data_IF_923013879277
#
_entry.id   IF_923013879277
#
_cell.length_a   1.000
_cell.length_b   1.000
_cell.length_c   1.000
_cell.angle_alpha   90.00
_cell.angle_beta   90.00
_cell.angle_gamma   90.00
#
_symmetry.space_group_name_H-M   'P 1'
#
loop_
_entity.id
_entity.type
_entity.pdbx_description
1 polymer ?
#
# COMPACT_ATOMS: atom_id res chain seq x y z
N UNK A 1 -17.08 -9.49 -0.35
CA UNK A 1 -16.29 -8.19 0.08
C UNK A 1 -16.15 -7.26 -1.46
N UNK A 2 -16.49 -6.60 -2.24
CA UNK A 2 -16.48 -6.38 -3.69
C UNK A 2 -17.35 -4.97 -3.80
N UNK A 3 -17.96 -4.22 -2.96
CA UNK A 3 -18.82 -2.85 -3.64
C UNK A 3 -18.26 -2.01 -2.33
N UNK A 4 -16.75 -1.70 -2.05
CA UNK A 4 -16.61 -0.99 -1.03
C UNK A 4 -15.45 0.09 -1.44
N UNK A 5 -15.90 0.28 -3.35
CA UNK A 5 -14.58 1.39 -3.96
C UNK A 5 -15.28 2.43 -4.36
N UNK A 6 -16.66 2.39 -4.01
CA UNK A 6 -17.01 4.09 -4.61
C UNK A 6 -18.38 4.72 -4.23
N UNK A 7 -17.55 4.77 -2.27
CA UNK A 7 -18.43 5.43 -2.01
C UNK A 7 -17.98 6.69 -1.42
N UNK A 8 -18.89 7.54 -2.11
CA UNK A 8 -18.76 9.08 -1.01
C UNK A 8 -19.11 8.97 0.91
N UNK A 9 -18.40 8.46 1.34
CA UNK A 9 -18.21 8.10 2.75
C UNK A 9 -19.41 9.31 3.73
N UNK A 10 -20.65 9.35 4.11
CA UNK A 10 -21.27 10.30 4.72
C UNK A 10 -20.61 10.64 6.16
N UNK A 11 -21.14 11.70 6.88
CA UNK A 11 -20.90 11.32 8.52
C UNK A 11 -20.96 10.24 9.08
N UNK A 12 -22.14 9.76 8.92
CA UNK A 12 -23.04 8.71 9.12
C UNK A 12 -22.12 7.62 9.55
N UNK A 13 -21.47 7.23 8.35
CA UNK A 13 -20.67 6.28 7.77
C UNK A 13 -19.51 5.86 8.41
N UNK A 14 -19.02 7.15 9.18
CA UNK A 14 -17.26 6.97 10.02
C UNK A 14 -17.97 6.14 11.80
N UNK A 15 -19.55 5.90 12.15
CA UNK A 15 -19.93 5.12 13.31
C UNK A 15 -20.08 3.81 12.26
N UNK A 16 -19.71 3.19 11.28
CA UNK A 16 -19.70 1.50 10.82
C UNK A 16 -18.01 1.12 10.95
N UNK A 17 -18.00 0.18 11.81
CA UNK A 17 -16.97 -0.52 11.76
C UNK A 17 -16.19 -1.12 10.41
N UNK A 18 -16.38 -1.21 10.03
CA UNK A 18 -16.31 -2.12 8.57
C UNK A 18 -15.63 -0.85 7.43
N UNK A 19 -16.09 0.27 7.67
CA UNK A 19 -15.76 1.25 6.59
C UNK A 19 -14.67 2.38 7.35
N UNK A 20 -14.59 1.85 8.76
CA UNK A 20 -13.51 2.34 10.04
C UNK A 20 -12.29 1.59 9.58
N UNK A 21 -12.71 0.67 9.46
CA UNK A 21 -11.79 -0.51 9.27
C UNK A 21 -11.01 -0.53 7.49
N UNK A 22 -11.90 -0.53 6.49
CA UNK A 22 -11.29 -0.05 5.15
C UNK A 22 -10.57 1.66 5.92
N UNK A 23 -11.25 2.39 5.99
CA UNK A 23 -10.50 3.74 6.11
C UNK A 23 -9.02 3.85 6.94
N UNK A 24 -9.46 3.18 7.79
CA UNK A 24 -7.97 2.46 8.80
C UNK A 24 -6.51 1.46 8.40
N UNK A 25 -7.16 0.82 7.27
CA UNK A 25 -6.10 0.31 6.16
C UNK A 25 -5.80 0.89 5.38
N UNK A 26 -6.27 1.89 4.72
CA UNK A 26 -6.09 2.81 3.70
C UNK A 26 -4.68 3.73 4.49
N UNK A 27 -5.49 4.55 5.50
CA UNK A 27 -4.14 5.18 5.92
C UNK A 27 -2.85 4.52 6.99
N UNK A 28 -2.48 3.65 7.25
CA UNK A 28 -1.94 3.23 7.59
C UNK A 28 -0.81 2.40 6.42
N UNK A 29 -1.73 2.27 5.11
CA UNK A 29 -1.04 1.79 3.81
C UNK A 29 -0.02 3.25 3.41
N UNK A 30 -1.02 4.21 3.54
CA UNK A 30 0.05 5.35 2.93
C UNK A 30 0.89 5.76 3.88
N UNK A 31 0.81 5.36 5.21
CA UNK A 31 2.06 6.02 5.98
C UNK A 31 2.86 4.78 5.61
N UNK A 32 2.73 4.02 5.66
CA UNK A 32 4.19 3.19 5.32
C UNK A 32 4.84 2.85 3.92
N UNK A 33 3.74 3.43 3.19
CA UNK A 33 4.45 3.59 1.67
C UNK A 33 5.48 4.97 2.21
N UNK A 34 5.14 5.85 2.38
CA UNK A 34 5.93 7.12 2.49
C UNK A 34 6.73 6.79 3.54
N UNK A 35 6.79 6.02 4.48
CA UNK A 35 7.91 5.34 5.55
C UNK A 35 8.73 4.93 4.26
N UNK A 36 8.56 4.05 3.76
CA UNK A 36 9.63 2.97 2.97
C UNK A 36 9.91 3.86 2.14
N UNK A 37 9.41 4.44 1.51
CA UNK A 37 10.34 5.69 0.12
C UNK A 37 10.96 6.93 0.39
N UNK A 38 10.65 6.82 2.22
CA UNK A 38 11.56 8.17 2.96
C UNK A 38 13.05 7.63 3.23
N UNK A 39 13.02 6.05 3.95
CA UNK A 39 13.96 5.17 4.03
C UNK A 39 14.94 5.07 2.52
N UNK A 40 14.66 4.11 1.47
CA UNK A 40 15.11 4.21 0.10
C UNK A 40 15.89 5.61 -0.38
N UNK A 41 14.97 6.64 -0.41
CA UNK A 41 15.08 7.65 -0.53
C UNK A 41 17.10 7.97 0.00
N UNK A 42 17.11 7.72 1.32
CA UNK A 42 18.91 7.52 1.84
C UNK A 42 19.58 6.90 1.16
N UNK A 43 21.06 6.99 0.84
CA UNK A 43 22.03 6.62 0.36
C UNK A 43 22.21 4.97 0.87
N UNK A 44 22.62 3.53 0.20
CA UNK A 44 22.60 3.04 1.03
C UNK A 44 23.76 2.42 2.02
N UNK A 45 24.42 3.09 2.38
CA UNK A 45 25.49 3.49 3.05
C UNK A 45 24.87 4.71 4.52
N UNK A 46 23.74 4.99 4.78
CA UNK A 46 23.38 5.68 5.30
C UNK A 46 22.70 4.38 7.01
N UNK A 47 22.81 5.15 7.72
CA UNK A 47 22.66 4.17 9.45
C UNK A 47 20.64 3.74 9.15
N UNK A 48 20.19 4.83 8.87
CA UNK A 48 18.64 4.37 8.22
C UNK A 48 18.42 2.91 7.64
N UNK A 49 19.12 2.85 6.45
CA UNK A 49 19.16 2.31 5.45
C UNK A 49 19.31 0.38 5.99
N UNK A 50 20.32 0.82 6.70
CA UNK A 50 20.98 -0.31 7.16
C UNK A 50 20.84 -1.30 8.41
N UNK A 51 19.70 -0.36 9.42
CA UNK A 51 18.78 -0.78 10.35
C UNK A 51 17.21 -0.97 9.30
N UNK A 52 17.07 -0.97 8.30
CA UNK A 52 15.85 -1.26 7.80
C UNK A 52 16.28 -2.29 6.56
N UNK A 53 17.03 -3.44 6.53
CA UNK A 53 16.90 -4.27 5.74
C UNK A 53 15.97 -4.95 4.83
N UNK A 54 16.20 -5.01 3.57
CA UNK A 54 15.30 -5.30 2.62
C UNK A 54 14.44 -3.95 2.16
N UNK A 55 14.68 -2.91 2.33
CA UNK A 55 13.59 -1.50 2.10
C UNK A 55 12.83 -1.97 0.65
N UNK A 56 13.32 -1.92 -0.25
CA UNK A 56 13.00 -2.05 -1.56
C UNK A 56 11.95 -3.54 -1.74
N UNK A 57 11.82 -4.50 -1.06
CA UNK A 57 11.33 -5.22 -1.29
C UNK A 57 9.71 -4.78 -0.74
N UNK A 58 9.84 -4.11 0.07
CA UNK A 58 8.90 -3.49 1.41
C UNK A 58 8.66 -2.37 0.46
N UNK A 59 8.97 -1.70 -0.02
CA UNK A 59 8.80 -0.80 -0.68
C UNK A 59 7.78 -0.90 -2.38
N UNK A 60 8.20 -2.08 -2.61
CA UNK A 60 7.60 -2.76 -4.03
C UNK A 60 6.45 -3.44 -3.80
N UNK A 61 6.19 -4.14 -2.60
CA UNK A 61 5.21 -4.71 -1.96
C UNK A 61 3.92 -3.14 -1.78
N UNK A 62 4.37 -2.73 -1.00
CA UNK A 62 3.38 -1.27 -0.45
C UNK A 62 3.25 -0.53 -1.74
N UNK A 63 3.85 -0.38 -2.19
CA UNK A 63 3.59 0.14 -3.59
C UNK A 63 2.52 -0.79 -5.09
N UNK A 64 2.76 -2.12 -4.74
CA UNK A 64 1.86 -2.86 -5.47
C UNK A 64 0.44 -2.83 -4.46
N UNK A 65 0.68 -3.26 -3.65
CA UNK A 65 -1.19 -3.10 -2.75
C UNK A 65 -1.32 -1.73 -3.06
N UNK A 66 -0.60 -0.67 -3.14
CA UNK A 66 -1.29 1.02 -3.21
C UNK A 66 -2.13 0.93 -4.81
N UNK A 67 -1.28 0.09 -5.51
CA UNK A 67 -1.85 -0.13 -7.05
C UNK A 67 -3.13 -0.50 -7.13
N UNK A 68 -3.36 -1.59 -6.18
CA UNK A 68 -4.25 -2.72 -5.82
C UNK A 68 -5.56 -2.08 -5.88
N UNK A 69 -5.31 -0.74 -4.59
CA UNK A 69 -6.32 -0.34 -3.82
C UNK A 69 -6.69 0.67 -4.30
N UNK A 70 -5.86 0.86 -5.30
CA UNK A 70 -5.91 2.41 -6.69
C UNK A 70 -5.64 3.88 -5.67
N UNK A 71 -4.39 4.03 -5.12
CA UNK A 71 -4.12 4.91 -3.64
C UNK A 71 -2.45 5.34 -4.34
N UNK A 72 -2.38 5.13 -5.19
CA UNK A 72 -0.77 5.38 -5.72
C UNK A 72 -0.98 7.41 -5.48
N UNK A 73 0.44 7.41 -4.66
CA UNK A 73 0.44 8.88 -4.62
C UNK A 73 0.73 9.68 -5.50
N UNK A 74 -0.06 10.91 -5.60
CA UNK A 74 -0.41 11.70 -6.78
C UNK A 74 1.20 12.59 -7.43
N UNK A 75 2.10 12.45 -6.30
CA UNK A 75 3.39 12.62 -6.94
C UNK A 75 4.18 11.76 -7.99
N UNK A 76 3.69 10.30 -7.88
CA UNK A 76 4.27 9.28 -9.03
C UNK A 76 3.05 9.54 -10.28
N UNK A 77 2.03 10.12 -10.05
CA UNK A 77 0.79 10.16 -11.12
C UNK A 77 1.12 10.84 -12.45
N UNK A 78 1.64 10.68 -13.51
CA UNK A 78 1.92 11.30 -14.38
C UNK A 78 0.33 11.79 -15.36
N UNK A 79 -0.64 12.94 -14.59
CA UNK A 79 -1.30 13.16 -15.16
C UNK A 79 -3.02 12.87 -13.98
N UNK A 80 -3.44 13.27 -14.40
CA UNK A 80 -5.35 13.59 -13.75
C UNK A 80 -6.17 12.14 -13.57
N UNK A 81 -5.24 10.80 -14.02
CA UNK A 81 -5.59 9.49 -13.73
C UNK A 81 -5.52 8.60 -12.73
N UNK A 82 -6.32 8.05 -11.69
CA UNK A 82 -6.34 6.77 -10.91
C UNK A 82 -5.48 6.14 -11.81
N UNK A 83 -4.12 5.84 -11.29
CA UNK A 83 -3.74 4.35 -11.45
C UNK A 83 -3.72 3.25 -10.78
N UNK A 84 -4.28 2.30 -11.42
CA UNK A 84 -4.25 0.64 -10.79
C UNK A 84 -3.10 0.18 -10.93
N UNK A 85 -1.56 0.56 -11.63
CA UNK A 85 -0.60 -0.15 -11.65
C UNK A 85 0.83 0.62 -11.43
N UNK A 86 1.97 0.05 -10.96
CA UNK A 86 3.21 0.65 -10.71
C UNK A 86 4.11 -0.18 -12.14
N UNK A 87 5.15 1.26 -11.87
CA UNK A 87 5.96 0.63 -13.44
C UNK A 87 7.27 0.93 -12.63
N UNK A 88 8.31 0.08 -13.16
CA UNK A 88 9.58 -0.16 -13.05
C UNK A 88 10.41 1.13 -12.73
N UNK A 89 9.62 1.87 -13.63
CA UNK A 89 10.39 3.41 -13.64
C UNK A 89 10.35 4.03 -12.39
N UNK A 90 8.66 3.97 -11.75
CA UNK A 90 7.87 4.44 -11.01
C UNK A 90 9.13 4.21 -9.14
N UNK A 91 9.54 2.71 -9.43
CA UNK A 91 10.66 2.28 -8.04
C UNK A 91 11.95 2.63 -8.52
N UNK A 92 12.33 2.92 -9.64
CA UNK A 92 13.59 3.48 -9.84
C UNK A 92 13.73 4.99 -9.58
N UNK A 93 12.52 5.67 -9.64
CA UNK A 93 12.54 7.04 -9.17
C UNK A 93 12.25 7.34 -7.44
N UNK A 94 12.05 6.18 -7.11
CA UNK A 94 12.11 5.90 -5.23
C UNK A 94 13.41 5.53 -4.90
N UNK A 95 14.69 4.65 -5.26
CA UNK A 95 15.00 4.11 -5.26
C UNK A 95 16.22 4.42 -5.46
N UNK A 96 17.45 3.73 -4.94
CA UNK A 96 19.29 3.53 -5.40
C UNK A 96 19.56 2.24 -6.68
N UNK A 97 18.45 1.58 -6.17
CA UNK A 97 18.74 0.74 -7.07
C UNK A 97 18.88 0.27 -8.23
N UNK A 98 19.56 -0.64 -8.81
CA UNK A 98 19.48 -0.58 -10.19
C UNK A 98 18.01 -1.45 -10.83
N UNK A 99 17.99 -0.86 -11.83
CA UNK A 99 16.57 -1.56 -12.93
C UNK A 99 16.47 -3.16 -12.60
N UNK A 100 17.64 -4.03 -13.30
CA UNK A 100 17.86 -5.42 -12.71
C UNK A 100 17.38 -5.60 -11.29
N UNK A 101 18.10 -5.36 -10.41
CA UNK A 101 17.37 -5.67 -9.06
C UNK A 101 16.25 -5.77 -9.03
N UNK A 102 15.73 -4.10 -9.37
CA UNK A 102 13.94 -4.08 -9.37
C UNK A 102 13.49 -5.31 -10.15
N UNK A 103 13.55 -5.15 -11.21
CA UNK A 103 13.02 -6.43 -11.96
C UNK A 103 13.31 -7.92 -11.38
N UNK A 104 14.48 -8.35 -10.87
CA UNK A 104 14.42 -9.33 -10.61
C UNK A 104 13.35 -9.29 -8.67
N UNK A 105 13.21 -8.17 -8.14
CA UNK A 105 12.43 -8.28 -6.97
C UNK A 105 11.05 -8.45 -7.59
N UNK A 106 10.66 -7.85 -8.80
CA UNK A 106 9.03 -8.01 -9.49
C UNK A 106 9.05 -9.17 -9.68
N UNK A 107 10.19 -10.08 -10.37
CA UNK A 107 10.21 -11.76 -10.86
C UNK A 107 9.74 -12.35 -9.64
N UNK A 108 10.61 -12.17 -8.89
CA UNK A 108 10.08 -13.16 -7.58
C UNK A 108 8.95 -13.24 -7.07
N UNK A 109 8.06 -11.85 -6.93
CA UNK A 109 6.71 -11.21 -6.73
C UNK A 109 5.85 -11.87 -7.71
N UNK A 110 5.71 -12.21 -9.04
CA UNK A 110 5.11 -13.00 -9.59
C UNK A 110 5.26 -14.58 -9.48
N UNK A 111 6.60 -15.11 -9.11
CA UNK A 111 6.78 -16.41 -9.02
C UNK A 111 6.09 -16.66 -7.61
N UNK A 112 5.50 -15.57 -6.70
CA UNK A 112 5.21 -16.00 -5.41
C UNK A 112 3.71 -16.18 -5.57
N UNK A 113 2.79 -15.20 -7.01
CA UNK A 113 1.60 -14.90 -6.98
C UNK A 113 1.26 -13.85 -6.07
N UNK A 114 2.24 -13.03 -5.74
CA UNK A 114 2.47 -11.64 -4.84
C UNK A 114 2.15 -10.65 -5.95
N UNK A 115 2.34 -10.55 -6.81
CA UNK A 115 2.30 -9.74 -8.48
C UNK A 115 1.46 -10.13 -9.12
N UNK A 116 1.35 -9.05 -10.13
CA UNK A 116 0.23 -9.44 -11.15
C UNK A 116 1.10 -8.69 -12.82
N UNK A 117 1.22 -9.33 -13.64
CA UNK A 117 1.73 -8.16 -14.83
C UNK A 117 0.09 -7.78 -15.45
N UNK A 118 0.26 -6.88 -15.11
CA UNK A 118 -0.99 -6.28 -16.36
C UNK A 118 -1.02 -5.98 -17.54
N UNK A 119 0.00 -5.03 -17.76
CA UNK A 119 0.43 -4.87 -19.33
C UNK A 119 1.61 -5.09 -19.75
N UNK A 120 2.16 -5.39 -21.02
CA UNK A 120 3.53 -6.08 -21.19
C UNK A 120 4.32 -4.28 -21.82
N UNK A 121 3.56 -3.49 -22.43
CA UNK A 121 4.04 -2.60 -23.08
C UNK A 121 3.57 -1.07 -22.81
N UNK A 122 3.95 -0.26 -21.98
CA UNK A 122 5.40 -0.74 -21.33
C UNK A 122 4.76 -1.77 -19.80
N UNK A 123 5.59 -2.57 -19.71
CA UNK A 123 5.18 -3.26 -18.39
C UNK A 123 4.43 -2.67 -16.76
N UNK A 124 3.50 -2.86 -16.98
CA UNK A 124 2.64 -2.60 -15.46
C UNK A 124 2.57 -3.54 -14.60
N UNK A 125 2.54 -3.69 -12.98
CA UNK A 125 2.28 -4.55 -12.34
C UNK A 125 1.62 -3.91 -11.07
N UNK A 126 0.72 -5.08 -10.57
CA UNK A 126 -0.29 -4.64 -9.69
C UNK A 126 0.34 -5.63 -8.48
N UNK A 127 -0.51 -4.94 -7.11
CA UNK A 127 0.36 -6.41 -6.36
C UNK A 127 -1.42 -7.27 -6.22
N UNK A 128 -1.87 -8.43 -5.98
CA UNK A 128 -2.46 -9.50 -6.16
C UNK A 128 -3.76 -9.18 -4.73
N UNK A 129 -4.71 -9.98 -4.74
CA UNK A 129 -5.50 -10.32 -4.16
C UNK A 129 -4.75 -10.56 -2.20
N UNK A 130 -4.04 -11.97 -3.17
CA UNK A 130 -2.97 -12.64 -2.23
C UNK A 130 -2.27 -11.66 -0.87
N UNK A 131 -1.44 -11.03 -1.50
CA UNK A 131 -0.77 -9.96 -1.28
C UNK A 131 -1.52 -8.52 -0.23
N UNK A 132 -2.63 -8.23 -1.24
CA UNK A 132 -3.08 -7.53 -0.24
C UNK A 132 -4.06 -8.42 1.13
N UNK A 133 -4.20 -9.64 1.07
CA UNK A 133 -4.60 -10.23 2.14
C UNK A 133 -3.85 -10.64 3.20
N UNK A 134 -2.54 -10.59 3.17
CA UNK A 134 -1.30 -10.81 3.92
C UNK A 134 -0.94 -9.27 4.41
N UNK A 135 -1.23 -8.10 3.65
CA UNK A 135 -0.93 -6.86 4.36
C UNK A 135 -2.33 -6.54 5.28
N UNK A 136 -3.36 -7.15 4.92
CA UNK A 136 -4.20 -7.20 6.40
C UNK A 136 -4.32 -7.71 7.16
N UNK A 137 -3.75 -9.11 7.16
CA UNK A 137 -3.32 -9.86 8.16
C UNK A 137 -1.93 -9.07 9.34
N UNK A 138 -1.38 -8.66 8.71
CA UNK A 138 -0.05 -8.12 9.25
C UNK A 138 -1.03 -6.67 10.25
N UNK A 139 -1.44 -5.68 9.41
CA UNK A 139 -2.28 -4.87 9.99
C UNK A 139 -3.31 -4.87 11.06
N UNK A 140 -3.53 -5.86 11.81
CA UNK A 140 -5.01 -6.95 11.97
C UNK A 140 -5.08 -5.98 13.32
N UNK A 141 -3.91 -5.73 14.24
CA UNK A 141 -3.75 -5.60 15.49
C UNK A 141 -4.04 -4.35 15.21
N UNK A 142 -3.64 -3.16 14.18
CA UNK A 142 -3.61 -1.52 14.50
C UNK A 142 -5.30 -1.64 13.76
N UNK A 143 -5.71 -2.07 13.04
CA UNK A 143 -7.04 -2.18 12.22
C UNK A 143 -8.29 -2.56 13.93
N UNK A 144 -7.97 -3.60 14.55
CA UNK A 144 -9.02 -3.88 15.59
C UNK A 144 -8.79 -2.89 16.45
N UNK A 145 -7.58 -2.16 16.66
CA UNK A 145 -7.72 -1.03 17.68
C UNK A 145 -8.62 0.01 17.15
N UNK A 146 -8.62 0.68 16.11
CA UNK A 146 -9.55 1.55 15.38
C UNK A 146 -10.92 0.95 15.46
N UNK A 147 -11.47 -0.29 15.26
CA UNK A 147 -12.90 -0.33 15.33
C UNK A 147 -13.08 -0.29 17.01
N UNK A 148 -12.31 -0.83 17.33
CA UNK A 148 -12.03 -1.13 19.05
C UNK A 148 -12.95 0.47 19.84
N UNK A 149 -11.77 1.29 19.29
CA UNK A 149 -12.35 2.87 19.92
C UNK A 149 -13.81 3.21 19.52
N UNK A 150 -14.27 2.86 18.24
CA UNK A 150 -15.18 3.79 17.66
C UNK A 150 -16.58 3.06 18.41
N UNK A 151 -16.22 1.92 18.88
CA UNK A 151 -17.79 1.06 19.38
C UNK A 151 -17.33 1.32 21.26
N UNK A 152 -16.30 1.80 21.30
CA UNK A 152 -16.08 2.67 22.64
C UNK A 152 -16.90 4.00 22.60
N UNK A 153 -16.81 4.35 21.59
CA UNK A 153 -17.26 6.39 21.31
C UNK A 153 -18.80 6.12 21.40
N UNK A 154 -19.72 4.87 20.41
CA UNK A 154 -20.91 4.55 20.05
C UNK A 154 -21.17 4.48 21.76
N UNK A 155 -20.79 3.47 22.76
CA UNK A 155 -21.34 2.72 23.49
C UNK A 155 -21.60 4.22 24.72
N UNK A 156 -20.66 5.17 24.92
CA UNK A 156 -20.65 6.30 25.49
C UNK A 156 -21.93 7.40 25.34
N UNK A 157 -21.89 7.27 24.07
CA UNK A 157 -23.10 8.63 23.72
C UNK A 157 -24.20 8.37 23.07
N UNK A 158 -24.71 7.08 23.93
CA UNK A 158 -25.92 6.42 23.72
C UNK A 158 -26.96 6.10 24.91
N UNK A 159 -26.30 7.05 25.56
CA UNK A 159 -27.29 7.78 26.72
C UNK A 159 -27.83 9.16 26.53
#
# INVERSE_FOLDING_TARGET
>A
MANLIDKNYSQSDMFDEDIVADIALRRILQFRLNFWINICKNPVSHGNYYWNTSSEHRLIAMLAISANMNQIPLKLLNGNSMKDYFTVAMVRHLTHISERKIQRIIKMGIDRGDLELIRDKPPQYQGTKQLLNLYQEFEKTWIDSQKSEIKSWKNNHSD
#
